data_IF_486809209472
#
_entry.id   IF_486809209472
#
_cell.length_a   1.000
_cell.length_b   1.000
_cell.length_c   1.000
_cell.angle_alpha   90.00
_cell.angle_beta   90.00
_cell.angle_gamma   90.00
#
_symmetry.space_group_name_H-M   'P 1'
#
loop_
_entity.id
_entity.type
_entity.pdbx_description
1 polymer ?
#
# COMPACT_ATOMS: atom_id res chain seq x y z
N UNK A 1 -10.49 2.67 -1.22
CA UNK A 1 -9.55 3.63 -1.18
C UNK A 1 -9.08 3.64 -2.66
N UNK A 2 -9.51 2.49 -3.70
CA UNK A 2 -9.34 3.03 -5.06
C UNK A 2 -10.93 2.82 -5.57
N UNK A 3 -11.14 2.84 -6.95
CA UNK A 3 -12.22 3.67 -7.38
C UNK A 3 -13.66 2.99 -7.08
N UNK A 4 -13.03 1.28 -7.46
CA UNK A 4 -13.96 0.67 -7.13
C UNK A 4 -14.08 -0.69 -6.12
N UNK A 5 -14.89 -1.27 -5.35
CA UNK A 5 -14.11 -2.55 -4.84
C UNK A 5 -15.55 -3.51 -5.24
N UNK A 6 -15.19 -4.62 -5.50
CA UNK A 6 -16.28 -5.62 -6.38
C UNK A 6 -16.33 -7.27 -5.01
N UNK A 7 -17.02 -7.41 -4.52
CA UNK A 7 -17.25 -8.53 -3.34
C UNK A 7 -17.57 -9.62 -4.60
N UNK A 8 -16.95 -10.73 -3.42
CA UNK A 8 -17.00 -12.01 -3.62
C UNK A 8 -18.22 -12.57 -4.43
N UNK A 9 -19.26 -12.18 -4.44
CA UNK A 9 -20.61 -12.52 -4.94
C UNK A 9 -20.98 -11.69 -6.23
N UNK A 10 -19.86 -10.73 -6.37
CA UNK A 10 -19.59 -9.90 -7.71
C UNK A 10 -20.66 -8.27 -7.97
N UNK A 11 -21.07 -7.98 -6.45
CA UNK A 11 -21.11 -7.16 -6.12
C UNK A 11 -20.44 -5.85 -6.17
N UNK A 12 -20.49 -4.84 -7.43
CA UNK A 12 -19.74 -3.75 -6.98
C UNK A 12 -20.10 -2.47 -6.81
N UNK A 13 -19.25 -2.01 -5.72
CA UNK A 13 -19.23 -0.86 -5.02
C UNK A 13 -18.48 0.19 -5.20
N UNK A 14 -18.79 1.48 -5.50
CA UNK A 14 -17.71 3.05 -5.58
C UNK A 14 -16.97 3.26 -4.09
N UNK A 15 -16.11 3.24 -4.11
CA UNK A 15 -15.26 3.72 -2.93
C UNK A 15 -14.65 5.46 -3.10
N UNK A 16 -13.58 5.83 -2.19
CA UNK A 16 -13.47 7.05 -2.21
C UNK A 16 -12.54 7.28 -3.64
N UNK A 17 -12.35 6.70 -4.45
CA UNK A 17 -11.44 6.67 -5.63
C UNK A 17 -10.37 7.88 -5.67
N UNK A 18 -9.59 7.67 -4.07
CA UNK A 18 -8.35 8.33 -4.16
C UNK A 18 -7.35 7.56 -4.58
N UNK A 19 -7.05 6.12 -5.20
CA UNK A 19 -6.02 5.43 -5.82
C UNK A 19 -6.56 5.64 -6.77
N UNK A 20 -5.58 5.05 -7.61
CA UNK A 20 -5.94 4.75 -9.34
C UNK A 20 -5.64 2.97 -9.43
N UNK A 21 -7.09 2.35 -8.58
CA UNK A 21 -6.86 0.82 -8.65
C UNK A 21 -8.43 0.67 -8.58
N UNK A 22 -8.52 -0.30 -8.51
CA UNK A 22 -9.75 -1.42 -8.15
C UNK A 22 -9.53 -2.30 -7.23
N UNK A 23 -10.62 -3.41 -6.13
CA UNK A 23 -9.85 -4.02 -5.61
C UNK A 23 -11.17 -4.82 -5.99
N UNK A 24 -10.62 -6.38 -6.03
CA UNK A 24 -11.82 -7.65 -6.22
C UNK A 24 -11.45 -8.28 -4.95
N UNK A 25 -12.71 -8.73 -4.25
CA UNK A 25 -12.76 -9.60 -3.31
C UNK A 25 -12.79 -10.95 -4.12
N UNK A 26 -11.91 -11.90 -3.09
CA UNK A 26 -12.01 -13.01 -3.18
C UNK A 26 -12.24 -14.11 -1.72
N UNK A 27 -13.17 -15.99 -2.37
CA UNK A 27 -13.45 -16.24 -1.17
C UNK A 27 -12.18 -17.29 -0.45
N UNK A 28 -10.78 -16.81 -1.30
CA UNK A 28 -10.06 -17.68 -0.59
C UNK A 28 -8.28 -16.09 -0.38
N UNK A 29 -8.00 -16.27 0.20
CA UNK A 29 -6.99 -15.78 0.90
C UNK A 29 -5.46 -15.36 -0.62
N UNK A 30 -5.39 -13.97 -0.64
CA UNK A 30 -4.52 -13.99 -1.54
C UNK A 30 -3.01 -13.96 -1.32
N UNK A 31 -2.66 -13.82 0.13
CA UNK A 31 -1.63 -13.52 0.67
C UNK A 31 -1.66 -13.60 2.07
N UNK A 32 -0.85 -14.49 3.01
CA UNK A 32 -0.92 -14.82 4.55
C UNK A 32 0.46 -14.92 4.80
N UNK A 33 1.46 -13.99 5.10
CA UNK A 33 3.24 -13.68 5.35
C UNK A 33 3.26 -12.87 5.78
N UNK A 34 4.30 -12.54 6.55
CA UNK A 34 5.47 -11.82 7.01
C UNK A 34 5.44 -11.06 5.37
N UNK A 35 5.94 -9.76 5.62
CA UNK A 35 6.71 -8.51 4.66
C UNK A 35 7.96 -7.97 5.01
N UNK A 36 8.87 -7.97 3.94
CA UNK A 36 9.96 -7.36 4.47
C UNK A 36 10.19 -6.37 3.43
N UNK A 37 10.04 -4.95 3.65
CA UNK A 37 10.46 -3.91 2.48
C UNK A 37 11.48 -2.71 2.89
N UNK A 38 11.73 -1.90 1.76
CA UNK A 38 12.08 -0.49 1.72
C UNK A 38 11.48 0.13 0.77
N UNK A 39 11.16 1.58 1.41
CA UNK A 39 11.30 2.72 0.56
C UNK A 39 11.56 2.71 -0.47
N UNK A 40 11.20 3.09 -1.63
CA UNK A 40 11.93 3.47 -3.39
C UNK A 40 11.82 5.00 -3.11
N UNK A 41 11.51 6.12 -2.33
CA UNK A 41 11.31 7.34 -2.49
C UNK A 41 9.96 8.07 -3.61
N UNK A 42 9.22 7.03 -3.41
CA UNK A 42 7.52 7.76 -4.43
C UNK A 42 6.88 8.44 -3.46
N UNK A 43 6.80 7.84 -2.16
CA UNK A 43 5.80 8.59 -1.50
C UNK A 43 6.75 9.82 -0.21
N UNK A 44 5.79 10.33 0.96
CA UNK A 44 6.07 11.23 1.87
C UNK A 44 7.36 10.76 2.42
N UNK A 45 7.21 9.25 2.77
CA UNK A 45 8.38 8.42 3.84
C UNK A 45 9.76 8.98 3.30
N UNK A 46 10.08 9.03 1.98
CA UNK A 46 11.30 9.24 1.36
C UNK A 46 11.81 7.91 0.99
N UNK A 47 12.95 8.03 0.68
CA UNK A 47 13.67 7.09 0.19
C UNK A 47 15.16 5.80 1.57
N UNK A 48 14.65 5.10 1.03
CA UNK A 48 15.53 3.85 2.01
C UNK A 48 14.85 3.97 3.42
N UNK A 49 14.02 4.14 3.74
CA UNK A 49 13.34 3.31 4.94
C UNK A 49 13.14 1.95 5.27
N UNK A 50 13.74 1.17 5.88
CA UNK A 50 13.27 -0.28 6.17
C UNK A 50 12.23 -0.47 6.90
N UNK A 51 11.44 -1.47 6.43
CA UNK A 51 10.56 -2.02 7.53
C UNK A 51 10.35 -2.90 7.52
N UNK A 52 9.42 -3.57 8.55
CA UNK A 52 8.90 -5.30 8.63
C UNK A 52 7.31 -4.82 8.99
N UNK A 53 6.64 -6.35 8.24
CA UNK A 53 5.30 -6.15 8.85
C UNK A 53 4.99 -7.52 8.43
N UNK A 54 3.55 -7.56 8.34
CA UNK A 54 3.02 -8.78 7.46
C UNK A 54 1.59 -8.56 6.14
N UNK A 55 1.21 -9.30 5.65
CA UNK A 55 0.41 -8.99 4.75
C UNK A 55 -0.72 -10.02 4.83
N UNK A 56 -2.09 -9.76 5.10
CA UNK A 56 -3.09 -11.16 5.06
C UNK A 56 -4.19 -10.29 4.29
N UNK A 57 -4.47 -10.64 3.38
CA UNK A 57 -5.63 -9.94 2.59
C UNK A 57 -6.20 -11.06 1.89
N UNK A 58 -7.82 -10.87 1.32
CA UNK A 58 -8.67 -11.37 0.63
C UNK A 58 -8.42 -11.19 -0.69
N UNK A 59 -8.58 -9.89 -0.87
CA UNK A 59 -8.77 -9.07 -2.05
C UNK A 59 -7.25 -8.72 -2.71
N UNK A 60 -7.28 -8.58 -4.03
CA UNK A 60 -6.49 -8.66 -4.87
C UNK A 60 -7.13 -7.12 -5.37
N UNK A 61 -5.71 -6.23 -5.27
CA UNK A 61 -5.74 -5.01 -5.94
C UNK A 61 -5.31 -4.95 -7.57
N UNK A 62 -5.96 -4.35 -8.47
CA UNK A 62 -5.87 -4.15 -9.82
C UNK A 62 -5.31 -2.64 -9.88
N UNK A 63 -4.15 -2.44 -10.12
CA UNK A 63 -3.38 -1.32 -10.43
C UNK A 63 -3.51 -0.98 -11.87
N UNK A 64 -3.76 0.54 -11.79
CA UNK A 64 -3.59 0.89 -13.60
C UNK A 64 -2.10 1.19 -14.05
N UNK A 65 -1.79 1.01 -15.19
CA UNK A 65 -0.62 0.91 -15.83
C UNK A 65 0.11 1.76 -15.52
N UNK A 66 -0.08 3.03 -14.86
CA UNK A 66 0.82 4.17 -14.67
C UNK A 66 0.59 4.27 -13.05
N UNK A 67 0.64 3.36 -12.19
CA UNK A 67 0.30 3.47 -10.41
C UNK A 67 1.71 3.53 -10.29
N UNK A 68 1.74 3.93 -9.13
CA UNK A 68 3.14 4.04 -8.87
C UNK A 68 3.09 3.10 -7.88
N UNK A 69 4.53 2.83 -7.14
CA UNK A 69 4.57 1.91 -5.84
C UNK A 69 5.74 2.66 -4.91
N UNK A 70 5.45 2.92 -3.49
CA UNK A 70 6.90 3.05 -3.02
C UNK A 70 7.59 2.17 -1.90
N UNK A 71 6.98 0.78 -2.11
CA UNK A 71 7.64 -0.24 -1.36
C UNK A 71 8.03 -1.43 -2.21
N UNK A 72 9.16 -1.56 -1.88
CA UNK A 72 9.95 -2.48 -2.53
C UNK A 72 10.35 -4.10 -1.42
N UNK A 73 9.24 -4.71 -1.78
CA UNK A 73 9.48 -6.39 -1.06
C UNK A 73 10.65 -7.01 -1.04
N UNK A 74 11.59 -7.50 -0.27
CA UNK A 74 12.11 -8.43 -0.43
C UNK A 74 11.69 -9.64 0.15
N UNK A 75 10.77 -9.50 0.93
CA UNK A 75 9.89 -10.64 1.26
C UNK A 75 8.23 -10.14 1.30
N UNK A 76 7.24 -11.56 1.16
CA UNK A 76 6.02 -10.55 0.68
C UNK A 76 5.28 -10.54 -0.76
N UNK A 77 4.44 -10.76 -1.37
CA UNK A 77 3.60 -10.61 -2.54
C UNK A 77 3.63 -9.28 -3.00
N UNK A 78 3.21 -8.55 -1.82
CA UNK A 78 2.87 -7.18 -2.29
C UNK A 78 1.33 -7.47 -2.93
N UNK A 79 1.16 -5.93 -4.41
CA UNK A 79 0.24 -5.60 -4.91
C UNK A 79 0.66 -6.50 -6.28
N UNK A 80 1.48 -6.25 -6.55
CA UNK A 80 2.51 -6.66 -8.04
C UNK A 80 3.76 -7.18 -7.27
N UNK A 81 3.67 -8.52 -7.50
CA UNK A 81 5.62 -9.09 -8.28
C UNK A 81 6.57 -8.46 -6.78
N UNK A 82 6.00 -8.24 -5.55
CA UNK A 82 6.96 -7.81 -4.48
C UNK A 82 6.92 -6.40 -4.88
N UNK A 83 6.38 -5.52 -5.36
CA UNK A 83 5.73 -4.22 -5.06
C UNK A 83 4.85 -3.49 -4.38
N UNK A 84 4.93 -3.09 -3.30
CA UNK A 84 3.49 -2.60 -2.39
C UNK A 84 3.16 -1.10 -2.29
N UNK A 85 2.83 -0.51 -1.93
CA UNK A 85 2.29 0.88 -0.99
C UNK A 85 2.09 1.94 -2.51
N UNK A 86 0.98 1.16 -2.85
CA UNK A 86 0.19 2.31 -3.95
C UNK A 86 0.38 3.65 -3.48
N UNK A 87 0.80 4.82 -4.61
CA UNK A 87 0.94 6.30 -4.34
C UNK A 87 0.09 7.18 -4.98
N UNK A 88 -1.08 8.02 -4.33
CA UNK A 88 -1.48 8.82 -5.55
C UNK A 88 -1.62 10.51 -4.31
N UNK A 89 -1.08 11.18 -4.94
CA UNK A 89 -0.68 12.76 -4.32
C UNK A 89 0.02 11.92 -2.96
N UNK A 90 -1.06 12.43 -1.98
CA UNK A 90 -0.34 11.90 -0.59
C UNK A 90 -1.04 11.01 0.10
N UNK A 91 -1.40 10.29 -0.52
CA UNK A 91 -1.92 9.01 -0.01
C UNK A 91 -1.26 7.79 -0.48
N UNK A 92 -1.10 7.32 0.53
CA UNK A 92 0.00 5.90 0.24
C UNK A 92 -0.67 4.47 1.06
N UNK A 93 -1.47 3.68 0.52
CA UNK A 93 -1.61 2.43 0.77
C UNK A 93 -1.54 1.21 0.18
N UNK A 94 -1.00 -0.13 1.29
CA UNK A 94 -0.92 -0.93 0.46
C UNK A 94 -1.03 -2.03 1.84
N UNK A 95 -0.52 -3.23 0.82
CA UNK A 95 -1.26 -4.71 2.04
C UNK A 95 -0.39 -4.76 3.06
N UNK A 96 0.69 -4.67 3.65
CA UNK A 96 1.92 -4.69 4.10
C UNK A 96 1.01 -3.71 5.80
N UNK A 97 0.46 -4.61 6.28
CA UNK A 97 0.29 -4.01 7.79
C UNK A 97 1.88 -4.03 8.85
N UNK A 98 2.30 -2.56 8.31
CA UNK A 98 3.41 -2.40 8.95
C UNK A 98 3.56 -2.19 10.86
N UNK A 99 4.71 -3.04 10.93
CA UNK A 99 5.26 -2.94 12.50
C UNK A 99 5.51 -1.74 12.44
N UNK A 100 5.14 -0.55 13.03
CA UNK A 100 5.23 0.60 13.40
C UNK A 100 6.46 1.43 14.46
N UNK A 101 7.38 1.10 13.93
CA UNK A 101 8.40 0.91 15.28
C UNK A 101 9.23 2.74 14.54
N UNK A 102 9.59 2.53 16.24
CA UNK A 102 10.09 4.61 16.90
C UNK A 102 10.68 5.01 15.36
N UNK A 103 11.76 4.52 14.27
CA UNK A 103 12.35 4.99 13.18
C UNK A 103 11.20 5.62 12.28
N UNK A 104 10.00 4.61 12.15
CA UNK A 104 8.96 5.11 10.81
C UNK A 104 8.21 5.67 11.63
N UNK A 105 7.82 5.73 12.47
CA UNK A 105 6.76 6.69 13.27
C UNK A 105 7.49 8.42 13.28
N UNK A 106 8.93 8.35 13.43
CA UNK A 106 9.73 9.62 13.65
C UNK A 106 9.70 10.31 11.73
N UNK A 107 9.42 9.37 10.82
CA UNK A 107 9.81 9.32 9.45
C UNK A 107 8.25 10.09 9.07
N UNK A 108 7.21 9.58 9.67
CA UNK A 108 6.13 9.54 9.27
C UNK A 108 5.55 11.09 9.79
N UNK A 109 6.04 11.14 11.05
CA UNK A 109 5.70 12.72 11.70
C UNK A 109 6.03 13.66 10.98
N UNK A 110 7.59 13.46 10.73
CA UNK A 110 8.78 14.39 10.03
C UNK A 110 7.94 14.71 8.71
N UNK A 111 7.55 13.62 8.04
CA UNK A 111 6.97 14.21 7.03
C UNK A 111 5.33 14.88 6.43
N UNK A 112 4.61 14.63 7.58
CA UNK A 112 3.25 15.67 7.76
C UNK A 112 4.12 16.90 7.98
N UNK A 113 5.04 17.19 8.84
CA UNK A 113 5.78 18.48 9.36
C UNK A 113 5.62 19.35 8.22
N UNK A 114 6.57 19.01 6.86
CA UNK A 114 7.19 19.26 6.59
C UNK A 114 6.30 19.72 4.76
N UNK A 115 5.01 18.76 4.64
CA UNK A 115 3.70 19.25 3.87
C UNK A 115 2.79 20.38 4.29
N UNK A 116 2.70 20.56 6.15
CA UNK A 116 2.44 21.44 6.69
C UNK A 116 2.97 22.91 6.90
N UNK A 117 4.27 23.22 5.79
CA UNK A 117 4.61 24.02 5.81
C UNK A 117 4.60 24.63 4.11
N UNK A 118 4.26 23.89 3.51
CA UNK A 118 3.95 24.67 2.36
C UNK A 118 2.04 25.22 1.74
#
# INVERSE_FOLDING_TARGET
LGRSITTADGKTCRTAGLLDSESVMHTRFQALDYSIGTTCGNSFLGKGLGFRGHEFHYSRTVADADARFDYILSRGKGIDGGRDGLVCGSVLAGYTHLYFGPEFALKFVGAIKKSNKQ
#
